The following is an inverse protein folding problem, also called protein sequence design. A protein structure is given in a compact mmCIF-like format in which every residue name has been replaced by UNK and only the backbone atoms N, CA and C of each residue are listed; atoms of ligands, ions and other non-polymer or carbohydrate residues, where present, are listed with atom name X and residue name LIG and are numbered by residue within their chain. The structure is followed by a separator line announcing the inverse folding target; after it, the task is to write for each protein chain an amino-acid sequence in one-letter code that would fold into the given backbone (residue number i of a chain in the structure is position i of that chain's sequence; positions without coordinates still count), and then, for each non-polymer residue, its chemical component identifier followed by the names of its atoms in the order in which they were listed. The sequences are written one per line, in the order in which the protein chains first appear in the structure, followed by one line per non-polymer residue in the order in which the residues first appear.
data_IF_466039653706
#
_entry.id   IF_466039653706
#
_cell.length_a   1.000
_cell.length_b   1.000
_cell.length_c   1.000
_cell.angle_alpha   90.00
_cell.angle_beta   90.00
_cell.angle_gamma   90.00
#
_symmetry.space_group_name_H-M   'P 1'
#
loop_
_entity.id
_entity.type
_entity.pdbx_description
1 polymer ?
#
# COMPACT_ATOMS: atom_id res chain seq x y z
N UNK A 1 -16.85 -21.54 -15.67
CA UNK A 1 -16.42 -20.49 -16.36
C UNK A 1 -15.31 -19.50 -15.53
N UNK A 2 -14.85 -19.00 -16.65
CA UNK A 2 -13.49 -18.49 -16.33
C UNK A 2 -13.21 -16.78 -15.83
N UNK A 3 -13.11 -16.45 -15.01
CA UNK A 3 -12.78 -15.26 -14.58
C UNK A 3 -11.54 -14.78 -14.95
N UNK A 4 -11.34 -13.52 -15.33
CA UNK A 4 -10.09 -12.84 -15.24
C UNK A 4 -10.18 -11.83 -14.53
N UNK A 5 -9.44 -11.38 -13.30
CA UNK A 5 -9.49 -9.96 -12.57
C UNK A 5 -8.21 -9.46 -12.76
N UNK A 6 -8.35 -8.30 -12.27
CA UNK A 6 -7.54 -6.96 -13.02
C UNK A 6 -7.41 -6.41 -11.35
N UNK A 7 -6.53 -6.15 -10.98
CA UNK A 7 -6.35 -5.20 -9.56
C UNK A 7 -5.67 -4.10 -10.18
N UNK A 8 -5.76 -3.04 -9.46
CA UNK A 8 -5.51 -1.60 -10.02
C UNK A 8 -5.06 -0.71 -8.46
N UNK A 9 -4.13 -0.36 -8.36
CA UNK A 9 -3.88 0.86 -7.20
C UNK A 9 -3.22 0.38 -6.06
N UNK A 10 -3.53 0.52 -4.73
CA UNK A 10 -2.90 -0.15 -3.68
C UNK A 10 -2.77 -1.41 -2.97
N UNK A 11 -2.43 -1.93 -2.03
CA UNK A 11 -2.34 -2.86 -1.30
C UNK A 11 -3.45 -2.82 -0.62
N UNK A 12 -4.59 -2.24 0.10
CA UNK A 12 -5.69 -2.50 0.51
C UNK A 12 -6.79 -2.85 -0.67
N UNK A 13 -6.44 -1.93 -1.80
CA UNK A 13 -7.49 -2.98 -2.97
C UNK A 13 -7.01 -4.23 -3.59
N UNK A 14 -5.56 -4.50 -3.46
CA UNK A 14 -5.68 -5.81 -3.19
C UNK A 14 -6.16 -6.81 -2.41
N UNK A 15 -5.88 -6.57 -0.99
CA UNK A 15 -6.73 -7.58 -0.42
C UNK A 15 -8.05 -7.52 -0.36
N UNK A 16 -8.91 -6.37 -0.82
CA UNK A 16 -10.31 -6.31 -1.34
C UNK A 16 -9.92 -7.52 -2.48
N UNK A 17 -9.14 -7.39 -3.26
CA UNK A 17 -9.06 -8.52 -4.77
C UNK A 17 -8.96 -10.03 -4.25
N UNK A 18 -8.04 -9.71 -3.25
CA UNK A 18 -8.05 -11.68 -2.72
C UNK A 18 -9.08 -11.84 -2.23
N UNK A 19 -9.99 -11.21 -1.11
CA UNK A 19 -11.21 -11.89 -0.51
C UNK A 19 -11.91 -11.83 -1.66
N UNK A 20 -12.08 -11.25 -2.47
CA UNK A 20 -13.26 -11.45 -3.93
C UNK A 20 -12.98 -12.77 -4.72
N UNK A 21 -11.60 -12.72 -4.96
CA UNK A 21 -10.53 -14.22 -5.75
C UNK A 21 -11.00 -15.36 -4.61
N UNK A 22 -11.21 -15.63 -3.68
CA UNK A 22 -11.38 -16.32 -2.73
C UNK A 22 -12.97 -16.96 -2.28
N UNK A 23 -13.83 -15.66 -2.67
CA UNK A 23 -15.58 -15.86 -2.35
C UNK A 23 -15.61 -16.94 -4.12
N UNK A 24 -15.74 -16.51 -4.92
CA UNK A 24 -15.27 -16.90 -6.50
C UNK A 24 -14.92 -17.81 -6.68
N UNK A 25 -13.58 -18.39 -5.88
CA UNK A 25 -13.49 -19.41 -6.25
C UNK A 25 -13.88 -20.74 -5.57
N UNK A 26 -14.02 -20.31 -4.23
CA UNK A 26 -15.43 -21.09 -3.57
C UNK A 26 -16.50 -21.48 -4.02
N UNK A 27 -17.02 -20.77 -5.23
CA UNK A 27 -18.17 -21.13 -6.32
C UNK A 27 -17.43 -21.85 -7.04
N UNK A 28 -16.73 -22.13 -7.87
CA UNK A 28 -15.85 -23.32 -8.23
C UNK A 28 -15.76 -22.40 -9.59
N UNK A 29 -15.75 -21.15 -9.88
CA UNK A 29 -14.64 -20.40 -10.64
C UNK A 29 -13.35 -20.62 -11.09
N UNK A 30 -12.96 -20.49 -12.37
CA UNK A 30 -11.43 -21.13 -12.73
C UNK A 30 -10.88 -19.37 -12.54
N UNK A 31 -9.96 -18.98 -12.34
CA UNK A 31 -9.20 -17.58 -12.94
C UNK A 31 -8.41 -18.21 -14.02
N UNK A 32 -8.30 -16.87 -14.57
CA UNK A 32 -7.23 -16.79 -16.09
C UNK A 32 -6.72 -15.25 -15.96
N UNK A 33 -5.89 -15.63 -16.60
CA UNK A 33 -5.05 -14.63 -16.95
C UNK A 33 -4.67 -13.97 -18.49
N UNK A 34 -5.25 -15.06 -19.15
CA UNK A 34 -5.38 -15.04 -20.74
C UNK A 34 -7.31 -14.03 -20.86
N UNK A 35 -7.03 -12.82 -21.49
CA UNK A 35 -8.21 -11.82 -21.51
C UNK A 35 -9.32 -12.37 -22.62
N UNK A 36 -8.97 -13.16 -23.82
CA UNK A 36 -9.26 -14.34 -24.78
C UNK A 36 -10.28 -15.52 -24.15
N UNK A 37 -9.64 -15.78 -22.84
CA UNK A 37 -10.57 -16.47 -22.08
C UNK A 37 -11.29 -16.52 -21.19
N UNK A 38 -11.66 -15.18 -20.84
CA UNK A 38 -11.99 -15.21 -19.61
C UNK A 38 -13.36 -15.00 -20.09
N UNK A 39 -14.57 -15.32 -19.86
CA UNK A 39 -16.36 -15.35 -19.53
C UNK A 39 -16.48 -13.95 -18.62
N UNK A 40 -15.90 -13.66 -18.05
CA UNK A 40 -15.95 -12.87 -17.19
C UNK A 40 -15.16 -11.99 -16.43
N UNK A 41 -15.31 -10.55 -16.82
CA UNK A 41 -13.83 -9.55 -16.12
C UNK A 41 -14.03 -8.84 -15.03
N UNK A 42 -13.62 -8.86 -14.15
CA UNK A 42 -13.42 -8.19 -12.83
C UNK A 42 -12.66 -7.07 -13.29
N UNK A 43 -13.04 -5.53 -12.96
CA UNK A 43 -11.67 -4.85 -12.69
C UNK A 43 -11.70 -4.26 -11.23
N UNK A 44 -10.87 -4.26 -10.27
CA UNK A 44 -10.59 -3.21 -8.98
C UNK A 44 -9.90 -2.14 -9.27
N UNK A 45 -10.77 -0.99 -9.22
CA UNK A 45 -10.28 0.62 -9.74
C UNK A 45 -9.69 0.94 -8.49
N UNK A 46 -9.02 2.00 -9.21
CA UNK A 46 -8.68 3.35 -8.01
C UNK A 46 -8.56 4.32 -8.49
N UNK A 47 -8.87 5.62 -8.00
CA UNK A 47 -9.41 6.82 -8.18
C UNK A 47 -8.65 7.75 -6.92
N UNK A 48 -7.15 7.43 -6.32
CA UNK A 48 -7.06 8.66 -5.22
C UNK A 48 -6.14 9.64 -6.40
N UNK A 49 -5.64 9.60 -7.08
CA UNK A 49 -4.67 10.90 -7.92
C UNK A 49 -5.15 10.52 -9.62
N UNK A 50 -4.64 11.71 -10.18
CA UNK A 50 -5.27 11.57 -11.56
C UNK A 50 -4.99 10.41 -12.64
N UNK A 51 -3.15 9.83 -12.42
CA UNK A 51 -2.81 9.05 -12.94
C UNK A 51 -3.66 7.49 -12.81
N UNK A 52 -3.51 7.16 -11.55
CA UNK A 52 -4.28 6.15 -11.44
C UNK A 52 -5.82 6.20 -11.81
N UNK A 53 -6.61 7.20 -11.78
CA UNK A 53 -7.71 7.39 -12.31
C UNK A 53 -7.51 7.42 -13.91
N UNK A 54 -6.68 7.45 -14.55
CA UNK A 54 -6.00 7.42 -16.17
C UNK A 54 -6.43 6.15 -16.50
N UNK A 55 -5.61 5.37 -15.62
CA UNK A 55 -4.94 3.48 -15.20
C UNK A 55 -6.37 3.62 -15.48
N UNK A 56 -7.62 3.16 -14.50
CA UNK A 56 -8.63 2.49 -14.16
C UNK A 56 -9.36 2.77 -15.69
N UNK A 57 -9.49 3.80 -15.92
CA UNK A 57 -10.37 4.29 -17.24
C UNK A 57 -10.05 3.75 -18.30
N UNK A 58 -8.49 3.53 -18.53
CA UNK A 58 -8.13 2.85 -19.92
C UNK A 58 -7.87 1.49 -19.73
N UNK A 59 -8.25 0.84 -18.69
CA UNK A 59 -8.10 -0.91 -18.04
C UNK A 59 -9.65 -1.27 -18.65
N UNK A 60 -10.80 -0.15 -17.96
CA UNK A 60 -12.04 -0.51 -18.05
C UNK A 60 -12.72 -0.77 -20.09
N UNK A 61 -12.00 0.48 -20.44
CA UNK A 61 -11.96 0.72 -22.43
C UNK A 61 -11.20 -0.60 -23.09
N UNK A 62 -10.18 -0.52 -22.41
CA UNK A 62 -9.40 -2.06 -23.12
C UNK A 62 -10.79 -3.26 -22.87
N UNK A 63 -10.85 -3.62 -21.68
CA UNK A 63 -11.72 -4.54 -21.31
C UNK A 63 -12.74 -4.65 -21.98
N UNK A 64 -13.70 -3.95 -21.90
CA UNK A 64 -15.08 -3.99 -23.03
C UNK A 64 -15.18 -4.14 -24.34
N UNK A 65 -13.95 -4.28 -25.08
CA UNK A 65 -13.39 -3.89 -26.30
C UNK A 65 -13.35 -6.06 -26.03
N UNK A 66 -12.81 -6.59 -25.31
CA UNK A 66 -13.59 -8.48 -24.95
C UNK A 66 -14.75 -8.82 -24.68
N UNK A 67 -15.42 -8.04 -24.00
CA UNK A 67 -17.25 -8.03 -24.08
C UNK A 67 -17.94 -7.77 -25.29
N UNK A 68 -17.23 -6.92 -26.07
CA UNK A 68 -17.81 -6.35 -27.43
C UNK A 68 -17.48 -7.05 -28.40
N UNK A 69 -16.79 -7.37 -28.60
CA UNK A 69 -15.88 -8.34 -29.82
C UNK A 69 -15.34 -9.79 -29.71
N UNK A 70 -15.80 -9.97 -28.16
CA UNK A 70 -14.56 -11.40 -27.81
C UNK A 70 -15.68 -12.20 -26.93
N UNK A 71 -15.11 -12.63 -26.22
CA UNK A 71 -15.84 -14.25 -25.52
C UNK A 71 -16.49 -13.58 -24.08
N UNK A 72 -16.06 -12.78 -23.51
CA UNK A 72 -16.43 -11.98 -22.01
C UNK A 72 -17.98 -11.79 -22.57
N UNK A 73 -18.52 -12.57 -21.24
CA UNK A 73 -20.19 -12.17 -20.76
C UNK A 73 -20.75 -11.42 -19.91
N UNK A 74 -19.55 -10.98 -19.15
CA UNK A 74 -20.06 -9.46 -18.38
C UNK A 74 -18.90 -9.09 -17.72
N UNK A 75 -18.87 -7.75 -17.76
CA UNK A 75 -17.58 -6.74 -16.97
C UNK A 75 -18.21 -6.24 -16.04
N UNK A 76 -17.91 -6.27 -15.21
CA UNK A 76 -17.84 -5.67 -13.51
C UNK A 76 -16.47 -4.94 -13.12
N UNK A 77 -17.01 -3.48 -12.87
CA UNK A 77 -15.94 -2.49 -12.36
C UNK A 77 -16.44 -2.35 -10.72
N UNK A 78 -15.62 -2.51 -9.65
CA UNK A 78 -15.46 -2.59 -8.66
C UNK A 78 -14.17 -1.56 -7.85
N UNK A 79 -14.30 -1.27 -6.47
CA UNK A 79 -13.25 -0.22 -6.09
C UNK A 79 -13.26 0.97 -5.83
N UNK A 80 -12.33 2.03 -5.56
CA UNK A 80 -12.19 3.18 -5.31
C UNK A 80 -13.17 4.16 -6.51
N UNK A 81 -12.69 3.76 -7.63
CA UNK A 81 -13.49 4.61 -8.50
C UNK A 81 -15.02 4.57 -8.99
N UNK A 82 -15.26 3.00 -8.93
CA UNK A 82 -16.92 2.62 -8.54
C UNK A 82 -17.18 3.04 -7.57
N UNK A 83 -16.69 3.43 -6.64
CA UNK A 83 -17.77 4.40 -5.33
C UNK A 83 -18.12 5.45 -5.46
N UNK A 84 -16.68 6.13 -6.02
CA UNK A 84 -16.59 7.54 -6.85
C UNK A 84 -18.06 7.67 -7.60
N UNK A 85 -17.97 7.10 -8.62
CA UNK A 85 -18.34 7.51 -9.95
C UNK A 85 -19.71 6.89 -10.21
N UNK A 86 -19.89 5.85 -9.50
CA UNK A 86 -21.18 4.98 -9.62
C UNK A 86 -21.54 4.76 -10.97
N UNK A 87 -23.31 5.47 -10.90
CA UNK A 87 -23.83 5.48 -11.98
C UNK A 87 -23.41 6.10 -13.48
N UNK A 88 -21.88 6.93 -13.35
CA UNK A 88 -21.61 7.80 -14.21
C UNK A 88 -20.81 6.56 -15.31
N UNK A 89 -20.36 5.80 -14.44
CA UNK A 89 -19.61 4.53 -15.38
C UNK A 89 -20.52 3.76 -15.90
N UNK A 90 -22.06 3.49 -15.76
CA UNK A 90 -22.88 2.53 -16.31
C UNK A 90 -23.11 3.48 -17.69
N UNK A 91 -23.31 4.86 -17.40
CA UNK A 91 -23.77 5.83 -18.19
C UNK A 91 -23.18 6.35 -19.11
N UNK A 92 -21.50 6.52 -19.00
CA UNK A 92 -20.75 7.03 -20.25
C UNK A 92 -19.75 5.46 -20.76
N UNK A 93 -19.74 4.14 -19.96
CA UNK A 93 -19.25 2.98 -20.85
C UNK A 93 -20.54 1.68 -20.70
N UNK A 94 -21.54 1.66 -21.78
CA UNK A 94 -22.30 0.73 -21.67
C UNK A 94 -22.02 -0.81 -21.33
N UNK A 95 -20.80 -1.17 -21.89
CA UNK A 95 -20.09 -2.73 -21.62
C UNK A 95 -20.14 -2.69 -20.47
N UNK A 96 -20.18 -1.95 -19.51
CA UNK A 96 -20.04 -2.40 -17.91
C UNK A 96 -21.36 -2.73 -17.52
N UNK A 97 -21.52 -3.89 -16.48
CA UNK A 97 -22.74 -4.37 -16.53
C UNK A 97 -22.87 -3.94 -15.09
N UNK A 98 -22.51 -4.14 -14.39
CA UNK A 98 -22.20 -4.25 -12.87
C UNK A 98 -21.18 -3.08 -12.20
N UNK A 99 -21.43 -2.31 -11.15
CA UNK A 99 -20.65 -1.33 -10.41
C UNK A 99 -20.61 -1.60 -8.75
N UNK A 100 -19.53 -2.05 -8.95
CA UNK A 100 -19.69 -2.55 -7.17
C UNK A 100 -18.87 -1.13 -5.95
N UNK A 101 -19.39 -0.73 -5.09
CA UNK A 101 -18.62 0.34 -4.25
C UNK A 101 -17.82 -0.42 -3.47
N UNK A 102 -16.96 0.38 -2.53
CA UNK A 102 -15.63 -0.30 -1.96
C UNK A 102 -16.08 -0.72 -0.56
N UNK A 103 -17.70 -0.57 -0.08
CA UNK A 103 -18.19 -1.29 0.96
C UNK A 103 -19.21 -2.54 0.85
N UNK A 104 -18.90 -2.46 -0.40
CA UNK A 104 -19.96 -3.58 -1.20
C UNK A 104 -18.56 -5.07 -2.06
N UNK A 105 -17.75 -5.05 -1.48
CA UNK A 105 -16.65 -5.83 -2.18
C UNK A 105 -17.30 -7.60 -2.11
N UNK A 106 -18.00 -7.73 -0.78
CA UNK A 106 -18.78 -9.34 -0.19
C UNK A 106 -19.72 -9.62 -1.23
N UNK A 107 -20.19 -8.85 -1.98
CA UNK A 107 -21.46 -8.63 -2.88
C UNK A 107 -20.69 -9.18 -4.00
N UNK A 108 -19.87 -9.23 -4.28
CA UNK A 108 -19.34 -9.84 -5.85
C UNK A 108 -19.90 -10.78 -6.34
N UNK A 109 -20.22 -11.91 -5.66
CA UNK A 109 -20.80 -12.86 -6.01
C UNK A 109 -22.30 -12.97 -6.60
N UNK A 110 -23.20 -11.65 -5.61
CA UNK A 110 -24.34 -11.59 -6.51
C UNK A 110 -24.11 -10.27 -7.51
N UNK A 111 -22.99 -9.88 -8.11
CA UNK A 111 -22.78 -9.37 -8.80
C UNK A 111 -22.28 -9.38 -10.08
N UNK A 112 -21.71 -10.98 -9.92
CA UNK A 112 -21.60 -11.88 -11.34
C UNK A 112 -22.89 -11.80 -11.63
N UNK A 113 -23.94 -12.94 -10.80
CA UNK A 113 -24.99 -12.95 -11.42
C UNK A 113 -26.29 -12.30 -11.97
N UNK A 114 -26.23 -11.07 -11.23
CA UNK A 114 -27.02 -10.12 -11.67
C UNK A 114 -26.27 -9.91 -13.47
N UNK A 115 -25.00 -9.74 -13.53
CA UNK A 115 -24.54 -9.40 -14.56
C UNK A 115 -24.94 -10.38 -15.75
N UNK A 116 -24.76 -11.55 -15.39
CA UNK A 116 -24.84 -12.64 -16.04
C UNK A 116 -26.30 -13.04 -16.73
N UNK A 117 -27.81 -12.71 -15.89
CA UNK A 117 -28.28 -12.36 -15.70
C UNK A 117 -28.87 -11.24 -17.19
N UNK A 118 -27.67 -10.43 -17.26
CA UNK A 118 -27.97 -9.23 -18.04
C UNK A 118 -29.04 -7.65 -17.64
N UNK A 119 -28.37 -8.11 -15.89
CA UNK A 119 -28.79 -6.17 -15.51
C UNK A 119 -27.49 -5.29 -15.30
N UNK A 120 -27.76 -4.45 -15.13
CA UNK A 120 -26.95 -2.98 -15.04
C UNK A 120 -27.30 -2.56 -14.00
N UNK A 121 -26.40 -2.67 -12.90
CA UNK A 121 -27.22 -1.86 -11.53
C UNK A 121 -25.73 -1.44 -10.67
N UNK A 122 -25.90 -0.65 -10.03
CA UNK A 122 -24.73 -0.32 -8.70
C UNK A 122 -25.21 -0.89 -7.91
N UNK A 123 -24.19 -1.39 -7.48
CA UNK A 123 -24.22 -2.05 -5.66
C UNK A 123 -23.32 -1.77 -4.95
N UNK A 124 -23.95 -0.62 -3.91
CA UNK A 124 -23.27 0.03 -2.74
C UNK A 124 -23.89 -0.60 -1.38
N UNK A 125 -23.00 -0.29 -0.21
CA UNK A 125 -23.35 -0.05 0.88
C UNK A 125 -23.33 0.62 1.66
N UNK A 126 -23.09 0.70 3.02
CA UNK A 126 -23.48 2.16 3.90
C UNK A 126 -21.71 2.06 3.14
N UNK A 127 -21.27 3.56 3.86
CA UNK A 127 -19.85 4.05 3.16
C UNK A 127 -19.05 3.19 5.00
N UNK A 128 -19.86 3.24 6.03
CA UNK A 128 -18.86 2.95 7.04
C UNK A 128 -19.04 1.74 7.29
N UNK A 129 -19.64 0.71 6.62
CA UNK A 129 -19.79 -0.82 6.67
C UNK A 129 -18.45 -1.27 6.96
N UNK A 130 -17.95 -2.38 7.32
CA UNK A 130 -16.99 -2.91 7.66
C UNK A 130 -17.27 -4.79 6.89
N UNK A 131 -16.99 -4.91 5.90
CA UNK A 131 -17.58 -6.17 5.01
C UNK A 131 -16.48 -6.86 5.53
N UNK A 132 -17.11 -8.62 6.73
CA UNK A 132 -16.03 -9.28 7.03
C UNK A 132 -16.30 -10.63 6.39
N UNK A 133 -16.79 -10.75 5.36
CA UNK A 133 -16.64 -12.54 5.08
C UNK A 133 -15.98 -13.92 5.35
N UNK A 134 -16.74 -14.70 5.67
CA UNK A 134 -15.64 -15.82 6.24
C UNK A 134 -15.23 -16.33 5.60
N UNK A 135 -15.13 -16.39 3.94
CA UNK A 135 -14.51 -16.84 2.95
C UNK A 135 -12.80 -16.96 2.96
N UNK A 136 -11.97 -17.87 2.57
CA UNK A 136 -10.74 -17.98 2.81
C UNK A 136 -9.96 -17.35 1.51
N UNK A 137 -9.32 -16.39 1.82
CA UNK A 137 -8.46 -15.16 0.88
C UNK A 137 -7.67 -15.99 0.20
N UNK A 138 -7.66 -15.41 -1.18
CA UNK A 138 -6.79 -16.58 -1.85
C UNK A 138 -5.41 -15.52 -2.06
N UNK A 139 -4.62 -15.72 -1.82
CA UNK A 139 -3.07 -15.05 -2.02
C UNK A 139 -2.77 -14.99 -3.24
N UNK A 140 -2.44 -13.60 -3.88
CA UNK A 140 -1.59 -13.26 -4.79
C UNK A 140 -0.42 -12.89 -5.09
N UNK A 141 0.33 -12.97 -4.12
CA UNK A 141 1.71 -11.58 -3.51
C UNK A 141 2.99 -13.03 -3.49
N UNK A 142 2.60 -13.94 -4.34
CA UNK A 142 4.02 -15.24 -4.57
C UNK A 142 3.88 -15.81 -2.91
N UNK A 143 3.09 -15.77 -2.40
CA UNK A 143 2.90 -16.83 -0.92
C UNK A 143 3.58 -16.63 -0.34
N UNK A 144 4.46 -15.85 -0.24
CA UNK A 144 5.83 -15.83 1.17
C UNK A 144 5.11 -14.63 1.97
N UNK A 145 4.41 -13.65 1.20
CA UNK A 145 4.21 -12.51 2.00
C UNK A 145 2.91 -12.01 1.85
N UNK A 146 2.39 -11.25 2.41
CA UNK A 146 0.63 -10.94 2.42
C UNK A 146 0.15 -9.88 3.43
N UNK A 147 -0.94 -8.74 2.68
CA UNK A 147 -0.76 -7.59 3.18
C UNK A 147 -1.75 -8.12 4.51
N UNK A 148 -2.02 -7.48 5.55
CA UNK A 148 -3.08 -8.01 6.53
C UNK A 148 -4.00 -6.18 6.70
N UNK A 149 -4.77 -6.04 6.29
CA UNK A 149 -5.55 -4.87 6.08
C UNK A 149 -6.36 -4.93 7.78
N UNK A 150 -5.83 -3.78 8.47
CA UNK A 150 -6.56 -3.76 9.88
C UNK A 150 -7.26 -3.12 10.46
N UNK A 151 -7.49 -2.30 9.53
CA UNK A 151 -8.68 -1.44 9.56
C UNK A 151 -8.62 -0.67 8.21
N UNK A 152 -10.29 0.15 7.81
CA UNK A 152 -11.05 1.09 6.58
C UNK A 152 -11.35 2.19 7.07
N UNK A 153 -11.10 3.06 5.78
CA UNK A 153 -11.11 4.70 6.35
C UNK A 153 -10.39 5.56 7.20
N UNK A 154 -10.76 6.87 7.13
CA UNK A 154 -9.65 7.34 7.47
C UNK A 154 -10.31 9.15 7.96
N UNK A 155 -10.46 9.05 9.53
CA UNK A 155 -10.67 10.37 10.02
C UNK A 155 -9.99 11.74 10.01
N UNK A 156 -8.68 11.69 9.32
CA UNK A 156 -7.83 12.99 9.39
C UNK A 156 -8.35 14.04 8.42
N UNK A 157 -8.99 13.74 7.35
CA UNK A 157 -9.64 15.01 6.76
C UNK A 157 -8.65 15.82 6.02
N UNK A 158 -7.41 15.57 5.65
CA UNK A 158 -6.39 15.90 5.14
C UNK A 158 -6.63 17.08 3.87
N UNK A 159 -6.49 18.38 3.70
CA UNK A 159 -7.08 18.93 2.50
C UNK A 159 -7.13 18.51 1.22
N UNK A 160 -6.12 17.94 0.60
CA UNK A 160 -5.52 17.08 -0.50
C UNK A 160 -6.18 15.76 -0.40
N UNK A 161 -6.65 15.09 0.44
CA UNK A 161 -7.30 13.54 0.46
C UNK A 161 -8.71 13.52 -0.01
N UNK A 162 -9.22 12.71 -0.66
CA UNK A 162 -10.86 11.84 -1.15
C UNK A 162 -11.11 11.12 -0.15
N UNK A 163 -9.86 10.59 0.37
CA UNK A 163 -10.08 8.57 1.31
C UNK A 163 -11.42 8.78 2.07
N UNK A 164 -11.43 10.30 2.93
CA UNK A 164 -12.88 9.78 3.67
C UNK A 164 -13.92 10.20 2.88
N UNK A 165 -14.45 10.13 1.81
CA UNK A 165 -15.20 10.18 0.63
C UNK A 165 -15.46 9.06 -0.29
N UNK A 166 -14.62 8.20 -0.33
CA UNK A 166 -14.60 7.09 -1.06
C UNK A 166 -13.90 5.32 0.12
N UNK A 167 -13.73 5.52 1.23
CA UNK A 167 -13.29 4.75 2.49
C UNK A 167 -13.74 4.72 2.97
N UNK A 168 -14.70 6.23 3.48
CA UNK A 168 -15.48 6.21 4.89
C UNK A 168 -14.90 6.59 5.88
N UNK A 169 -15.36 6.86 7.21
CA UNK A 169 -14.66 7.00 8.47
C UNK A 169 -14.11 5.97 8.56
N UNK A 170 -12.91 5.82 9.83
CA UNK A 170 -11.92 4.91 10.73
C UNK A 170 -12.55 4.38 11.00
N UNK A 171 -12.59 2.75 10.87
CA UNK A 171 -12.80 1.32 11.26
C UNK A 171 -12.03 -0.04 11.42
N UNK A 172 -12.02 -0.39 12.63
CA UNK A 172 -10.79 -1.15 12.93
C UNK A 172 -11.54 -2.66 12.62
N UNK A 173 -10.64 -3.45 12.08
CA UNK A 173 -11.11 -4.78 12.16
C UNK A 173 -10.76 -5.34 13.30
N UNK A 174 -11.75 -6.27 14.00
CA UNK A 174 -11.59 -6.99 15.42
C UNK A 174 -9.90 -7.55 15.38
N UNK A 175 -9.66 -7.92 16.44
CA UNK A 175 -8.69 -8.21 16.52
C UNK A 175 -8.42 -9.59 16.33
N UNK A 176 -9.61 -10.14 16.80
CA UNK A 176 -9.54 -11.95 16.74
C UNK A 176 -9.78 -12.41 15.28
N UNK A 177 -10.53 -11.63 14.58
CA UNK A 177 -10.80 -11.49 12.90
C UNK A 177 -9.13 -11.63 12.36
N UNK A 178 -8.53 -10.57 13.19
CA UNK A 178 -7.11 -10.27 11.99
C UNK A 178 -5.78 -11.51 12.59
N UNK A 179 -6.33 -12.03 13.76
CA UNK A 179 -5.29 -13.06 14.33
C UNK A 179 -6.08 -14.35 13.27
N UNK A 180 -7.17 -14.59 13.34
CA UNK A 180 -7.21 -15.38 12.58
C UNK A 180 -6.97 -15.79 11.36
N UNK A 181 -7.46 -14.81 10.28
CA UNK A 181 -7.13 -14.50 8.77
C UNK A 181 -5.14 -14.78 9.29
N UNK A 182 -4.37 -13.86 9.81
CA UNK A 182 -2.96 -14.36 10.13
C UNK A 182 -2.41 -15.66 10.23
N UNK A 183 -3.05 -16.71 10.69
CA UNK A 183 -3.07 -18.27 11.00
C UNK A 183 -3.37 -18.63 9.65
N UNK A 184 -4.21 -18.66 9.39
CA UNK A 184 -4.87 -19.06 8.17
C UNK A 184 -3.96 -18.34 7.07
N UNK A 185 -3.28 -17.20 6.68
CA UNK A 185 -1.83 -16.84 6.07
C UNK A 185 -1.09 -17.56 6.23
N UNK A 186 -0.25 -17.79 7.50
CA UNK A 186 1.07 -18.48 7.83
C UNK A 186 0.62 -20.21 7.32
N UNK A 187 -0.58 -20.79 7.38
CA UNK A 187 -0.97 -21.90 7.16
C UNK A 187 -1.01 -22.27 5.84
N UNK A 188 -0.89 -21.23 5.10
CA UNK A 188 -0.74 -21.26 3.51
C UNK A 188 1.01 -21.07 3.10
N UNK A 189 1.63 -20.77 3.99
CA UNK A 189 3.03 -20.75 3.62
C UNK A 189 3.53 -19.33 4.03
N UNK A 190 2.34 -18.58 4.07
CA UNK A 190 2.97 -16.83 4.78
C UNK A 190 4.22 -16.73 5.60
N UNK A 191 4.85 -16.05 5.54
CA UNK A 191 6.10 -15.82 6.30
C UNK A 191 6.52 -14.11 6.76
N UNK A 192 6.02 -13.59 5.50
CA UNK A 192 6.27 -11.49 6.33
C UNK A 192 4.69 -11.74 5.93
N UNK A 193 3.78 -10.54 7.32
CA UNK A 193 2.77 -10.03 7.28
C UNK A 193 3.06 -8.47 7.10
N UNK A 194 2.40 -7.91 6.36
CA UNK A 194 2.59 -5.98 6.26
C UNK A 194 1.26 -5.77 6.41
N UNK A 195 0.72 -5.34 7.37
CA UNK A 195 0.32 -4.57 8.07
C UNK A 195 -0.20 -3.01 7.44
N UNK A 196 -1.67 -2.66 6.92
CA UNK A 196 -2.26 -1.95 6.13
C UNK A 196 -3.40 -1.33 6.84
N UNK A 197 -3.65 -0.21 6.52
CA UNK A 197 -4.60 0.92 6.31
C UNK A 197 -4.32 2.00 5.69
N UNK A 198 -5.60 2.77 5.90
CA UNK A 198 -5.38 4.17 5.55
C UNK A 198 -4.37 5.32 6.64
N UNK A 199 -4.55 4.35 7.82
CA UNK A 199 -4.10 5.10 9.33
C UNK A 199 -3.82 3.63 9.74
N UNK A 200 -2.58 2.81 10.33
CA UNK A 200 -2.59 2.16 11.08
C UNK A 200 -2.63 2.17 12.74
N UNK A 201 -2.03 3.83 12.91
CA UNK A 201 -1.36 3.74 14.41
C UNK A 201 -2.61 4.16 15.17
N UNK A 202 -4.05 4.61 15.11
CA UNK A 202 -5.22 4.55 15.20
C UNK A 202 -5.78 3.02 15.69
N UNK A 203 -5.52 2.20 15.02
CA UNK A 203 -5.73 0.81 15.31
C UNK A 203 -6.77 0.23 16.82
N UNK A 204 -7.70 0.26 16.68
CA UNK A 204 -8.33 -0.01 17.90
C UNK A 204 -9.06 0.72 19.05
N UNK A 205 -8.76 2.18 18.39
CA UNK A 205 -9.52 3.08 19.11
C UNK A 205 -10.64 3.13 19.04
N UNK A 206 -11.29 2.88 18.51
CA UNK A 206 -12.89 2.57 17.41
C UNK A 206 -13.42 2.03 18.78
N UNK A 207 -13.26 0.45 18.64
CA UNK A 207 -13.33 -0.53 18.94
C UNK A 207 -13.10 -0.61 20.55
N UNK A 208 -11.96 -0.22 21.07
CA UNK A 208 -11.60 -0.86 22.55
C UNK A 208 -11.62 0.77 23.19
N UNK A 209 -11.71 1.63 22.94
CA UNK A 209 -11.07 3.05 23.41
C UNK A 209 -9.48 3.30 23.58
N UNK A 210 -8.83 2.48 22.68
CA UNK A 210 -7.19 3.02 23.03
C UNK A 210 -6.75 2.32 22.03
N UNK A 211 -5.27 3.29 21.79
CA UNK A 211 -4.66 2.48 20.70
C UNK A 211 -4.05 1.39 20.74
N UNK A 212 -4.71 0.06 20.00
CA UNK A 212 -4.09 -1.05 20.29
C UNK A 212 -3.33 -2.22 19.32
N UNK A 213 -2.63 -1.39 18.36
CA UNK A 213 -1.55 -1.90 17.79
C UNK A 213 -0.43 -2.42 18.19
N UNK A 214 -0.36 -2.19 19.40
CA UNK A 214 0.97 -2.69 20.18
C UNK A 214 0.93 -4.14 20.41
N UNK A 215 -0.76 -4.05 21.25
CA UNK A 215 -1.54 -5.21 21.40
C UNK A 215 -1.36 -6.58 20.66
N UNK A 216 -1.75 -5.77 19.48
CA UNK A 216 -2.29 -6.53 18.17
C UNK A 216 -1.06 -6.84 17.60
N UNK A 217 0.28 -6.31 17.93
CA UNK A 217 1.85 -7.11 17.05
C UNK A 217 2.03 -8.14 18.48
N UNK A 218 1.64 -7.95 19.42
CA UNK A 218 2.40 -8.77 20.60
C UNK A 218 1.66 -10.34 20.08
N UNK A 219 0.24 -9.98 19.50
CA UNK A 219 0.07 -11.42 19.32
C UNK A 219 -0.43 -12.54 18.03
N UNK A 220 0.32 -11.36 17.01
CA UNK A 220 0.83 -11.41 15.67
C UNK A 220 2.37 -12.56 15.79
N UNK A 221 2.49 -12.07 16.86
CA UNK A 221 4.25 -12.20 17.05
C UNK A 221 4.13 -13.58 17.72
N UNK A 222 3.12 -14.24 18.39
CA UNK A 222 3.25 -15.58 18.62
C UNK A 222 2.54 -16.72 17.22
N UNK A 223 1.82 -16.53 16.57
CA UNK A 223 1.80 -16.82 14.96
C UNK A 223 2.93 -17.52 15.06
N UNK A 224 2.49 -19.11 14.87
CA UNK A 224 4.18 -20.15 14.09
C UNK A 224 4.24 -19.50 12.94
N UNK A 225 5.17 -20.01 12.26
CA UNK A 225 5.56 -19.45 10.86
C UNK A 225 5.54 -18.01 10.11
N UNK A 226 4.86 -17.17 10.66
CA UNK A 226 5.42 -15.51 10.45
C UNK A 226 6.74 -15.01 11.04
N UNK A 227 8.01 -14.70 10.38
CA UNK A 227 9.03 -14.61 10.52
C UNK A 227 8.93 -13.13 10.67
N UNK A 228 7.89 -12.28 9.77
CA UNK A 228 8.19 -10.50 9.32
C UNK A 228 7.18 -9.90 9.53
N UNK A 229 6.81 -9.01 10.29
CA UNK A 229 5.78 -8.54 10.69
C UNK A 229 6.40 -7.12 10.33
N UNK A 230 5.78 -6.30 9.13
CA UNK A 230 6.19 -4.99 8.59
C UNK A 230 4.59 -3.90 8.64
N UNK A 231 5.04 -2.72 9.25
CA UNK A 231 4.24 -2.12 9.62
C UNK A 231 4.08 -0.12 8.53
N UNK A 232 3.09 -0.32 7.93
CA UNK A 232 2.86 0.81 6.57
C UNK A 232 1.92 1.82 7.12
N UNK A 233 1.79 3.12 6.24
CA UNK A 233 0.82 4.07 6.59
C UNK A 233 0.54 4.77 8.50
N UNK A 234 1.82 4.73 8.92
CA UNK A 234 1.89 5.40 10.03
C UNK A 234 1.64 7.21 10.18
N UNK A 235 0.77 7.64 11.19
CA UNK A 235 1.33 9.05 11.49
C UNK A 235 1.74 9.19 12.26
N UNK A 236 2.88 10.16 11.97
CA UNK A 236 3.92 10.71 13.18
C UNK A 236 3.37 11.07 14.48
N UNK A 237 2.25 11.66 14.33
CA UNK A 237 2.46 12.14 15.66
C UNK A 237 1.40 11.03 16.71
N UNK A 238 1.06 9.90 15.52
CA UNK A 238 0.29 8.83 16.40
C UNK A 238 0.90 7.80 16.80
N UNK A 239 2.97 8.07 16.56
CA UNK A 239 3.57 7.15 17.50
C UNK A 239 3.86 6.95 18.82
N UNK A 240 3.40 5.99 19.41
CA UNK A 240 3.41 5.92 21.00
C UNK A 240 4.83 5.05 21.77
N UNK A 241 5.34 5.61 22.84
CA UNK A 241 6.18 4.62 23.61
C UNK A 241 5.99 3.31 23.47
N UNK A 242 4.60 2.72 23.74
CA UNK A 242 4.72 1.60 23.66
C UNK A 242 4.69 0.92 22.11
N UNK A 243 4.21 1.54 21.00
CA UNK A 243 4.74 1.13 20.03
C UNK A 243 6.29 0.78 19.38
N UNK A 244 6.88 1.66 20.27
CA UNK A 244 8.53 1.58 19.95
C UNK A 244 8.80 0.78 21.09
N UNK A 245 8.31 0.65 22.33
CA UNK A 245 8.27 -0.34 22.92
C UNK A 245 8.70 -1.54 22.48
N UNK A 246 7.85 -2.10 22.02
CA UNK A 246 6.88 -3.50 21.59
C UNK A 246 7.67 -3.84 20.06
N UNK A 247 8.26 -2.75 19.35
CA UNK A 247 9.36 -3.34 18.08
C UNK A 247 10.46 -3.22 18.45
N UNK A 248 10.95 -2.73 19.70
CA UNK A 248 12.40 -3.34 20.44
C UNK A 248 12.45 -4.66 20.87
N UNK A 249 11.23 -4.91 21.49
CA UNK A 249 11.24 -6.48 22.34
C UNK A 249 10.89 -7.64 21.50
N UNK A 250 10.23 -7.58 20.13
CA UNK A 250 9.64 -8.92 19.42
C UNK A 250 10.69 -8.74 18.34
N UNK A 251 11.21 -9.45 18.23
CA UNK A 251 12.20 -10.07 17.28
C UNK A 251 11.61 -9.92 15.41
N UNK A 252 10.43 -10.71 15.58
CA UNK A 252 9.71 -10.57 14.36
C UNK A 252 9.15 -8.96 13.91
N UNK A 253 8.95 -8.48 14.71
CA UNK A 253 8.54 -6.97 13.76
C UNK A 253 9.99 -6.51 13.38
N UNK A 254 10.27 -5.88 11.96
CA UNK A 254 10.27 -5.09 11.03
C UNK A 254 11.06 -3.90 12.17
N UNK A 255 12.40 -3.73 12.09
CA UNK A 255 12.74 -2.33 12.35
C UNK A 255 12.32 -1.58 10.92
N UNK A 256 11.35 -1.44 10.86
CA UNK A 256 10.94 -0.49 9.25
C UNK A 256 9.87 0.79 10.14
N UNK A 257 9.59 1.57 9.50
CA UNK A 257 8.13 2.38 9.90
C UNK A 257 8.18 3.36 8.36
N UNK A 258 7.08 3.10 7.56
CA UNK A 258 6.24 4.19 6.63
C UNK A 258 5.42 5.48 7.70
N UNK A 259 5.91 6.19 7.61
CA UNK A 259 6.05 7.62 8.31
C UNK A 259 5.81 9.17 6.91
N UNK A 260 4.42 8.69 6.51
CA UNK A 260 4.12 9.86 5.36
C UNK A 260 4.20 11.26 6.01
N UNK A 261 4.92 12.09 5.72
CA UNK A 261 4.69 13.35 6.45
C UNK A 261 4.39 14.36 5.50
N UNK A 262 4.24 14.51 4.51
CA UNK A 262 3.98 15.26 3.22
C UNK A 262 4.45 16.51 3.05
N UNK A 263 4.83 17.06 4.10
CA UNK A 263 5.20 18.25 4.00
C UNK A 263 6.62 19.00 5.25
N UNK A 264 7.20 19.73 5.43
CA UNK A 264 8.35 20.03 6.68
C UNK A 264 7.83 21.65 6.93
N UNK A 265 7.46 22.18 5.71
CA UNK A 265 6.68 23.53 6.86
C UNK A 265 5.46 24.34 7.23
N UNK A 266 5.44 24.35 8.68
CA UNK A 266 4.76 24.69 9.65
C UNK A 266 2.99 24.61 8.42
N UNK A 267 3.29 26.37 8.16
CA UNK A 267 2.29 26.76 7.31
C UNK A 267 1.55 25.88 6.38
N UNK A 268 2.08 25.35 5.42
CA UNK A 268 1.67 23.93 4.35
C UNK A 268 1.40 23.03 4.97
N UNK A 269 2.14 21.70 5.98
CA UNK A 269 1.15 21.34 6.76
C UNK A 269 -0.39 21.97 7.36
N UNK A 270 0.19 22.64 7.81
CA UNK A 270 -1.62 23.39 8.17
C UNK A 270 -2.07 23.83 7.57
N UNK A 271 -1.88 23.88 6.35
CA UNK A 271 -2.85 24.01 4.46
C UNK A 271 -3.49 22.70 4.30
N UNK A 272 -2.42 21.55 4.65
CA UNK A 272 -2.95 20.46 4.33
C UNK A 272 -3.69 19.95 5.42
N UNK A 273 -3.94 20.42 6.64
CA UNK A 273 -4.65 19.74 7.44
C UNK A 273 -3.91 18.93 8.56
N UNK A 274 -2.65 18.63 8.13
CA UNK A 274 -1.68 17.93 8.94
C UNK A 274 -1.51 18.50 10.48
N UNK A 275 -1.72 18.13 11.60
CA UNK A 275 -1.28 18.04 12.81
C UNK A 275 -0.14 17.96 13.48
N UNK A 276 1.04 17.65 12.23
CA UNK A 276 2.43 17.91 13.28
C UNK A 276 3.28 19.17 13.24
N UNK A 277 3.96 20.01 13.30
CA UNK A 277 4.91 20.41 13.22
C UNK A 277 6.28 20.45 12.63
N UNK A 278 7.08 21.13 11.87
CA UNK A 278 8.33 20.97 11.55
C UNK A 278 9.51 20.01 12.54
N UNK A 279 9.25 20.59 14.09
CA UNK A 279 9.84 20.02 15.34
C UNK A 279 9.13 18.56 15.75
N UNK A 280 8.17 18.61 15.70
CA UNK A 280 7.51 17.48 15.86
C UNK A 280 7.76 16.46 15.22
N UNK A 281 8.25 16.60 14.20
CA UNK A 281 8.58 15.65 12.79
C UNK A 281 10.26 15.19 13.15
N UNK A 282 11.15 16.03 13.61
CA UNK A 282 12.25 16.27 13.92
C UNK A 282 12.27 15.39 15.08
N UNK A 283 11.46 15.61 16.23
CA UNK A 283 11.46 14.85 17.61
C UNK A 283 11.22 13.51 17.25
N UNK A 284 10.27 13.28 16.67
CA UNK A 284 9.86 11.70 16.73
C UNK A 284 11.19 10.65 15.76
N UNK A 285 11.19 11.36 14.70
CA UNK A 285 12.87 11.21 13.99
C UNK A 285 13.92 10.57 15.03
N UNK A 286 14.14 11.65 15.46
CA UNK A 286 15.19 11.49 16.32
C UNK A 286 14.95 10.61 17.78
N UNK A 287 13.97 10.47 18.26
CA UNK A 287 13.50 9.71 19.14
C UNK A 287 13.27 8.10 18.99
N UNK A 288 13.05 7.93 17.70
CA UNK A 288 12.63 6.58 16.98
C UNK A 288 14.28 6.11 16.48
N UNK A 289 15.36 6.75 15.94
CA UNK A 289 16.61 6.41 15.96
C UNK A 289 17.51 6.04 17.11
N UNK A 290 16.89 7.03 18.00
CA UNK A 290 18.05 6.89 19.66
C UNK A 290 17.37 5.52 20.00
N UNK A 291 16.07 5.36 20.13
CA UNK A 291 15.36 4.19 20.79
C UNK A 291 15.69 2.57 19.78
N UNK A 292 15.67 2.75 18.94
CA UNK A 292 15.95 1.66 17.53
C UNK A 292 16.69 2.10 16.46
N UNK A 293 18.51 2.11 16.95
CA UNK A 293 19.79 2.50 16.32
C UNK A 293 19.31 1.99 14.75
N UNK A 294 18.92 1.00 14.17
CA UNK A 294 18.68 0.38 13.12
C UNK A 294 17.45 0.41 12.10
N UNK A 295 16.84 1.33 12.75
CA UNK A 295 15.41 1.61 11.68
C UNK A 295 15.63 2.24 10.53
N UNK A 296 14.81 1.77 10.15
CA UNK A 296 14.52 2.13 8.55
C UNK A 296 13.47 2.89 8.63
N UNK A 297 13.13 4.70 8.45
CA UNK A 297 12.46 5.23 8.22
C UNK A 297 12.17 5.55 6.57
N UNK A 298 11.08 5.40 6.15
CA UNK A 298 10.34 5.45 5.01
C UNK A 298 9.63 6.70 5.11
N UNK A 299 9.78 7.69 4.17
CA UNK A 299 8.49 8.86 4.23
C UNK A 299 8.19 9.18 2.73
N UNK A 300 6.94 9.41 2.57
CA UNK A 300 6.09 10.54 1.49
C UNK A 300 6.02 11.44 1.60
N UNK A 301 6.85 13.02 0.30
CA UNK A 301 6.41 14.00 0.21
C UNK A 301 5.57 14.22 -0.92
N UNK A 302 4.95 15.49 -0.68
CA UNK A 302 3.95 15.93 -1.73
C UNK A 302 4.64 17.53 -1.81
N UNK A 303 5.13 17.42 -3.32
CA UNK A 303 5.84 19.22 -4.24
C UNK A 303 4.38 19.84 -4.70
N UNK A 304 4.65 21.10 -4.88
CA UNK A 304 4.02 21.92 -4.92
C UNK A 304 2.40 22.38 -4.57
N UNK A 305 2.45 21.90 -3.64
CA UNK A 305 0.68 22.11 -2.93
C UNK A 305 0.70 23.59 -2.98
N UNK A 306 -0.85 23.77 -3.25
CA UNK A 306 -1.24 25.22 -3.24
C UNK A 306 -0.82 26.34 -2.37
N UNK A 307 0.02 27.08 -2.99
CA UNK A 307 0.62 28.37 -2.07
C UNK A 307 2.05 27.92 -1.39
N UNK A 308 2.71 27.06 -2.20
CA UNK A 308 3.92 26.75 -1.82
C UNK A 308 4.84 27.29 -2.37
N UNK A 309 5.84 28.20 -1.22
CA UNK A 309 6.93 29.24 -2.03
C UNK A 309 8.03 28.57 -2.19
N UNK A 310 8.82 29.16 -2.98
CA UNK A 310 10.22 28.37 -3.57
C UNK A 310 11.11 28.02 -1.95
N UNK A 311 10.90 29.68 -0.54
CA UNK A 311 11.58 29.43 0.31
C UNK A 311 11.04 27.70 1.10
N UNK A 312 9.68 27.92 0.68
CA UNK A 312 9.20 27.07 1.93
C UNK A 312 9.52 25.27 0.76
N UNK A 313 9.72 25.11 -0.24
CA UNK A 313 10.34 23.90 -1.22
C UNK A 313 12.04 23.88 -0.25
N UNK A 314 12.73 25.02 -0.37
CA UNK A 314 14.33 24.88 0.12
C UNK A 314 14.53 24.48 1.48
N UNK A 315 13.26 25.07 1.93
CA UNK A 315 13.16 24.43 3.61
C UNK A 315 12.93 23.02 3.85
N UNK A 316 12.08 22.19 2.74
CA UNK A 316 12.00 20.90 2.66
C UNK A 316 13.37 20.10 2.05
N UNK A 317 14.07 20.54 1.62
CA UNK A 317 14.87 20.09 0.90
C UNK A 317 16.49 20.53 2.18
N UNK A 318 16.37 21.39 2.94
CA UNK A 318 17.59 21.28 4.11
C UNK A 318 17.12 20.23 5.12
N UNK A 319 15.42 20.30 5.23
CA UNK A 319 14.70 19.05 6.75
C UNK A 319 15.29 17.65 6.13
N UNK A 320 15.30 17.13 4.52
CA UNK A 320 15.45 15.90 4.02
C UNK A 320 16.67 15.75 4.37
N UNK A 321 17.87 16.90 3.91
CA UNK A 321 19.35 16.47 4.20
C UNK A 321 19.77 16.25 5.49
N UNK A 322 18.79 17.08 6.34
CA UNK A 322 19.00 17.21 7.75
C UNK A 322 18.91 15.96 8.41
N UNK A 323 17.74 14.69 8.26
CA UNK A 323 17.46 13.78 8.51
C UNK A 323 17.54 12.57 7.91
N UNK A 324 17.92 12.76 7.10
CA UNK A 324 18.38 11.91 5.67
C UNK A 324 17.33 10.33 6.05
N UNK A 325 16.16 10.27 5.35
CA UNK A 325 15.09 9.48 5.32
C UNK A 325 15.77 7.94 4.63
N UNK A 326 16.01 6.89 5.29
CA UNK A 326 16.28 5.68 4.53
C UNK A 326 15.83 5.06 3.16
N UNK A 327 14.42 6.06 3.13
CA UNK A 327 13.29 5.69 1.81
C UNK A 327 12.78 6.71 1.79
N UNK A 328 12.67 7.53 0.55
CA UNK A 328 11.58 8.52 0.29
C UNK A 328 11.17 8.51 -0.89
N UNK A 329 9.83 8.65 -1.14
CA UNK A 329 8.81 9.04 -1.93
C UNK A 329 8.51 10.38 -2.60
N UNK A 330 8.86 11.31 -3.60
CA UNK A 330 7.96 12.23 -3.73
C UNK A 330 6.96 12.91 -4.61
N UNK A 331 6.07 12.80 -4.71
CA UNK A 331 4.80 12.71 -5.74
C UNK A 331 4.52 14.64 -5.96
N UNK A 332 4.12 14.98 -7.04
CA UNK A 332 3.83 16.31 -7.14
C UNK A 332 1.92 15.98 -7.10
N UNK A 333 1.73 17.49 -6.25
CA UNK A 333 0.32 17.69 -5.84
C UNK A 333 -1.00 17.67 -7.01
N UNK A 334 -1.40 16.54 -6.52
CA UNK A 334 -2.48 16.18 -7.83
C UNK A 334 -4.00 16.59 -7.53
N UNK A 335 -4.63 18.03 -8.04
CA UNK A 335 -5.95 18.78 -7.41
C UNK A 335 -6.76 17.51 -7.87
N UNK A 336 -7.76 16.71 -6.36
CA UNK A 336 -8.55 15.98 -7.05
C UNK A 336 -10.10 16.60 -6.54
N UNK A 337 -10.77 16.83 -7.93
CA UNK A 337 -11.96 17.21 -7.53
C UNK A 337 -12.83 16.46 -5.89
N UNK A 338 -14.03 16.90 -5.25
CA UNK A 338 -14.37 17.23 -4.27
C UNK A 338 -13.40 17.30 -3.08
N UNK A 339 -12.37 17.50 -3.12
CA UNK A 339 -10.95 17.81 -1.78
C UNK A 339 -11.33 19.54 -1.65
N UNK A 340 -10.89 19.85 -0.26
CA UNK A 340 -10.73 21.39 -0.34
C UNK A 340 -9.61 21.94 -0.81
N UNK A 341 -8.37 21.31 -1.10
CA UNK A 341 -7.72 21.92 -1.53
C UNK A 341 -7.51 22.05 -3.14
N UNK A 342 -8.47 21.16 -4.30
CA UNK A 342 -8.84 21.25 -5.29
C UNK A 342 -9.41 22.84 -5.64
N UNK A 343 -9.92 23.66 -4.46
CA UNK A 343 -10.71 24.57 -4.68
C UNK A 343 -9.46 25.79 -3.96
N UNK A 344 -8.00 26.09 -3.95
CA UNK A 344 -7.56 27.09 -3.38
C UNK A 344 -7.12 27.38 -4.76
N UNK A 345 -6.76 28.94 -4.66
CA UNK A 345 -6.59 29.78 -5.96
C UNK A 345 -5.37 29.91 -6.12
N UNK A 346 -4.60 29.38 -5.10
CA UNK A 346 -2.76 29.62 -5.40
C UNK A 346 -2.34 29.01 -5.74
N UNK A 347 -2.78 27.36 -7.24
CA UNK A 347 -2.67 26.50 -7.37
C UNK A 347 -1.70 26.75 -8.20
N UNK A 348 0.27 25.63 -7.94
CA UNK A 348 1.31 25.86 -8.65
C UNK A 348 1.14 25.51 -10.15
N UNK A 349 1.36 25.70 -11.01
CA UNK A 349 2.33 25.53 -12.12
C UNK A 349 2.71 23.89 -12.56
N UNK A 350 2.45 23.10 -13.38
CA UNK A 350 2.62 21.71 -13.08
C UNK A 350 4.26 21.48 -13.38
N UNK A 351 5.03 22.27 -14.42
CA UNK A 351 6.34 22.57 -14.79
C UNK A 351 7.40 22.68 -12.79
N UNK A 352 6.48 23.76 -12.30
CA UNK A 352 7.32 24.14 -11.15
C UNK A 352 7.11 22.65 -10.24
N UNK A 353 6.23 21.93 -9.77
CA UNK A 353 5.72 20.74 -9.42
C UNK A 353 6.78 19.55 -9.72
N UNK A 354 6.44 19.83 -10.62
CA UNK A 354 7.73 18.65 -11.55
C UNK A 354 9.26 18.53 -11.06
N UNK A 355 9.70 20.23 -11.23
CA UNK A 355 10.95 20.27 -11.24
C UNK A 355 11.40 20.24 -9.55
N UNK A 356 10.45 20.39 -8.78
CA UNK A 356 10.60 20.55 -7.16
C UNK A 356 10.31 19.26 -6.60
N UNK A 357 9.93 17.96 -7.34
CA UNK A 357 9.65 16.29 -7.51
C UNK A 357 11.39 16.41 -7.69
N UNK A 358 11.93 16.73 -9.22
CA UNK A 358 13.40 16.34 -9.52
C UNK A 358 14.09 16.38 -8.36
N UNK A 359 14.39 17.44 -7.82
CA UNK A 359 15.49 18.51 -6.93
C UNK A 359 15.31 17.26 -5.61
N UNK A 360 14.01 16.81 -5.08
CA UNK A 360 14.23 15.94 -3.83
C UNK A 360 14.58 14.53 -4.37
N UNK A 361 13.76 14.00 -5.45
CA UNK A 361 14.18 12.65 -6.17
C UNK A 361 15.81 12.75 -6.19
N UNK A 362 16.48 13.42 -6.75
CA UNK A 362 18.20 13.51 -6.54
C UNK A 362 18.65 13.82 -5.24
N UNK A 363 18.20 14.58 -4.46
CA UNK A 363 18.97 14.71 -3.13
C UNK A 363 18.89 13.24 -2.23
N UNK A 364 17.64 12.77 -2.34
CA UNK A 364 17.25 11.25 -1.71
C UNK A 364 18.10 10.31 -2.32
N UNK A 365 18.26 10.56 -3.57
CA UNK A 365 18.91 9.44 -4.38
C UNK A 365 20.53 9.09 -3.84
N UNK A 366 21.30 10.78 -3.59
CA UNK A 366 22.46 10.79 -3.30
C UNK A 366 22.84 10.25 -1.60
N UNK A 367 21.38 10.66 -0.95
CA UNK A 367 21.27 9.90 0.73
C UNK A 367 21.09 8.32 0.88
N UNK A 368 20.31 7.82 -0.12
CA UNK A 368 20.40 6.51 -0.39
C UNK A 368 21.50 5.45 -0.88
N UNK A 369 22.17 6.29 -1.80
CA UNK A 369 23.57 5.70 -2.21
C UNK A 369 24.29 5.43 -0.76
N UNK A 370 24.65 6.75 -0.16
CA UNK A 370 25.28 6.62 1.08
C UNK A 370 25.26 5.87 2.38
N UNK A 371 23.56 5.40 2.31
CA UNK A 371 23.44 4.49 3.30
C UNK A 371 23.17 3.15 2.78
N UNK A 372 23.43 2.66 1.57
CA UNK A 372 23.37 1.39 0.88
C UNK A 372 25.14 1.48 1.53
N UNK A 373 26.07 2.44 0.66
CA UNK A 373 27.33 2.24 1.23
C UNK A 373 27.68 1.70 2.52
N UNK A 374 27.08 2.24 3.13
CA UNK A 374 26.84 2.18 5.24
C UNK A 374 27.10 0.63 5.34
N UNK A 375 25.90 -0.09 3.90
CA UNK A 375 25.44 -1.46 4.60
C UNK A 375 26.63 -2.44 4.05
N UNK A 376 27.49 -1.62 3.32
CA UNK A 376 28.58 -2.99 3.10
C UNK A 376 29.85 -3.19 4.19
N UNK A 377 29.76 -4.91 4.03
CA UNK A 377 30.40 -5.36 5.40
C UNK A 377 29.58 -5.99 6.11
N UNK A 378 27.97 -5.31 6.35
CA UNK A 378 27.59 -6.47 6.77
C UNK A 378 26.84 -7.04 6.84
N UNK A 379 26.25 -8.23 7.68
CA UNK A 379 25.72 -9.31 7.76
C UNK A 379 24.32 -8.98 7.76
N UNK A 380 23.33 -9.77 7.11
CA UNK A 380 21.55 -9.27 6.98
C UNK A 380 20.70 -10.37 6.61
N UNK A 381 19.80 -10.44 7.63
CA UNK A 381 19.04 -11.85 6.76
C UNK A 381 18.25 -11.01 5.87
N UNK A 382 17.87 -11.95 4.65
CA UNK A 382 17.69 -11.97 3.47
C UNK A 382 15.99 -12.74 3.22
N UNK A 383 15.13 -12.11 3.09
CA UNK A 383 14.10 -12.89 2.73
C UNK A 383 14.16 -13.23 0.88
N UNK A 384 14.35 -14.42 0.09
CA UNK A 384 14.70 -14.70 -0.83
C UNK A 384 12.60 -14.49 -1.62
N UNK A 385 13.21 -13.58 -3.01
CA UNK A 385 11.78 -13.61 -3.30
C UNK A 385 11.57 -13.99 -4.66
N UNK A 386 13.38 -14.43 -5.49
CA UNK A 386 13.08 -15.06 -6.89
C UNK A 386 14.63 -15.34 -7.28
N UNK A 387 14.68 -16.24 -8.33
CA UNK A 387 15.63 -16.40 -9.14
C UNK A 387 15.75 -15.54 -10.19
N UNK A 388 17.20 -14.71 -10.08
CA UNK A 388 17.44 -14.13 -11.47
C UNK A 388 16.98 -14.54 -13.24
N UNK A 389 16.64 -14.37 -13.84
CA UNK A 389 15.96 -14.94 -14.96
C UNK A 389 17.98 -15.06 -15.73
N UNK A 390 17.79 -16.63 -16.15
CA UNK A 390 19.26 -16.60 -16.68
C UNK A 390 20.62 -15.90 -16.44
N UNK A 391 20.63 -15.86 -15.07
CA UNK A 391 21.55 -15.93 -14.04
C UNK A 391 21.77 -16.74 -12.90
N UNK A 392 22.83 -16.77 -12.30
CA UNK A 392 22.77 -17.60 -10.92
C UNK A 392 22.86 -16.25 -9.91
N UNK A 393 22.13 -15.99 -9.55
CA UNK A 393 21.78 -14.82 -9.21
C UNK A 393 20.36 -14.83 -8.33
N UNK A 394 19.89 -14.72 -7.08
CA UNK A 394 18.66 -14.32 -6.51
C UNK A 394 18.77 -13.06 -6.18
N UNK A 395 17.32 -12.61 -5.93
CA UNK A 395 17.16 -11.15 -5.61
C UNK A 395 15.86 -11.38 -4.38
N UNK A 396 16.56 -10.60 -3.19
CA UNK A 396 15.26 -10.83 -1.96
C UNK A 396 15.09 -9.39 -1.13
N UNK A 397 14.85 -9.40 -0.45
CA UNK A 397 14.55 -8.17 0.51
C UNK A 397 15.36 -8.51 2.09
N UNK A 398 16.00 -7.33 2.47
CA UNK A 398 16.02 -7.10 3.94
C UNK A 398 14.86 -6.86 4.78
N UNK A 399 15.04 -6.56 5.91
CA UNK A 399 13.71 -5.90 6.67
C UNK A 399 13.72 -4.56 6.29
N UNK A 400 14.57 -3.95 5.92
CA UNK A 400 14.81 -2.60 5.36
C UNK A 400 13.98 -2.05 4.05
N UNK A 401 13.15 -2.79 3.37
CA UNK A 401 12.49 -2.70 2.36
C UNK A 401 10.98 -3.73 2.55
N UNK A 402 10.28 -3.13 2.10
CA UNK A 402 8.57 -3.16 1.85
C UNK A 402 8.45 -3.94 -0.02
N UNK A 403 8.30 -4.68 -0.29
CA UNK A 403 7.68 -5.54 -1.24
C UNK A 403 7.19 -4.35 -2.31
N UNK A 404 8.02 -4.25 -3.66
CA UNK A 404 7.26 -3.55 -4.91
C UNK A 404 7.48 -1.97 -4.57
N UNK A 405 8.06 -1.55 -3.47
CA UNK A 405 8.33 -0.16 -2.88
C UNK A 405 9.44 0.53 -2.66
N UNK A 406 10.43 -0.40 -1.78
CA UNK A 406 11.99 -0.35 -1.79
C UNK A 406 13.10 -1.11 -2.56
N UNK A 407 13.92 -1.32 -2.26
CA UNK A 407 14.98 -1.89 -2.72
C UNK A 407 15.42 -2.96 -2.67
N UNK A 408 16.02 -3.91 -3.34
CA UNK A 408 16.39 -4.98 -3.70
C UNK A 408 17.52 -5.59 -3.31
N UNK A 409 17.94 -7.12 -2.84
CA UNK A 409 19.18 -7.02 -2.77
C UNK A 409 19.60 -8.40 -3.40
N UNK A 410 20.76 -8.29 -4.92
CA UNK A 410 21.00 -9.20 -5.24
C UNK A 410 22.33 -10.16 -4.84
N UNK A 411 21.89 -11.30 -4.68
CA UNK A 411 22.68 -12.53 -4.12
C UNK A 411 23.15 -13.48 -5.12
N UNK A 412 24.62 -12.90 -5.50
CA UNK A 412 25.12 -14.35 -6.43
C UNK A 412 25.80 -15.85 -5.80
N UNK A 413 25.57 -16.62 -6.41
CA UNK A 413 25.27 -18.01 -5.50
C UNK A 413 24.77 -19.21 -6.74
N UNK A 414 25.99 -20.61 -6.38
CA UNK A 414 25.52 -21.61 -7.37
C UNK A 414 24.77 -22.82 -6.21
N UNK A 415 24.09 -22.11 -5.26
CA UNK A 415 23.08 -23.01 -3.98
C UNK A 415 21.90 -22.41 -4.55
N UNK A 416 21.36 -23.71 -4.54
CA UNK A 416 19.47 -23.18 -5.08
C UNK A 416 18.76 -22.89 -3.58
N UNK A 417 18.24 -21.92 -4.08
CA UNK A 417 17.29 -21.25 -3.31
C UNK A 417 15.77 -21.13 -3.39
N UNK A 418 14.93 -20.90 -2.64
CA UNK A 418 13.40 -21.01 -2.80
C UNK A 418 12.86 -19.96 -2.24
N UNK A 419 12.00 -19.10 -3.45
CA UNK A 419 11.15 -17.93 -2.74
C UNK A 419 10.50 -18.46 -1.32
N UNK A 420 10.82 -17.29 -0.80
CA UNK A 420 10.20 -17.05 1.15
C UNK A 420 11.16 -17.89 1.65
N UNK A 421 12.10 -18.60 1.33
CA UNK A 421 13.38 -18.99 2.48
C UNK A 421 13.78 -17.70 3.05
N UNK A 422 14.33 -18.07 4.18
CA UNK A 422 15.31 -16.80 4.60
C UNK A 422 16.62 -17.21 4.40
N UNK A 423 17.88 -16.45 3.93
CA UNK A 423 19.26 -16.67 3.98
C UNK A 423 20.00 -15.36 4.88
N UNK A 424 21.30 -15.79 5.31
CA UNK A 424 22.15 -14.79 5.85
C UNK A 424 23.15 -14.42 4.62
N UNK A 425 23.05 -13.10 4.46
CA UNK A 425 23.57 -12.92 3.31
C UNK A 425 24.80 -11.41 4.05
N UNK A 426 25.87 -11.35 3.41
CA UNK A 426 27.09 -10.30 3.70
C UNK A 426 27.25 -9.31 2.34
N UNK A 427 26.66 -8.26 3.00
CA UNK A 427 26.41 -7.05 1.60
C UNK A 427 27.99 -6.44 1.47
N UNK A 428 27.82 -6.60 -0.64
CA UNK A 428 29.63 -6.90 -0.69
C UNK A 428 29.58 -5.38 -1.75
N UNK A 429 28.36 -4.96 -1.95
CA UNK A 429 28.56 -3.81 -2.53
C UNK A 429 26.91 -3.33 -2.82
N UNK A 430 26.88 -2.16 -3.59
CA UNK A 430 25.74 -1.27 -3.07
C UNK A 430 25.50 -0.85 -4.86
N UNK A 431 24.14 -0.78 -4.93
CA UNK A 431 23.66 -0.02 -6.51
C UNK A 431 22.76 0.90 -6.61
N UNK A 432 22.77 1.84 -6.79
CA UNK A 432 21.88 2.87 -6.42
C UNK A 432 20.77 2.42 -5.25
N UNK A 433 19.60 1.92 -5.40
CA UNK A 433 19.19 2.00 -4.54
C UNK A 433 19.10 0.41 -3.83
N UNK A 434 19.83 -0.56 -4.54
CA UNK A 434 19.81 -1.74 -4.47
C UNK A 434 20.81 -2.29 -3.22
N UNK A 435 21.26 -3.63 -3.29
CA UNK A 435 22.30 -4.20 -2.50
C UNK A 435 22.95 -5.37 -3.26
N UNK A 436 24.04 -5.63 -3.27
CA UNK A 436 24.79 -6.67 -3.98
C UNK A 436 25.59 -7.61 -2.40
N UNK A 437 25.43 -8.98 -2.59
CA UNK A 437 25.69 -9.79 -1.40
C UNK A 437 25.74 -11.08 -2.01
N UNK A 438 26.55 -11.66 -0.89
CA UNK A 438 26.96 -13.17 -1.11
C UNK A 438 26.33 -13.98 0.27
N UNK A 439 25.73 -15.06 -0.10
CA UNK A 439 25.63 -16.09 0.70
C UNK A 439 26.67 -16.25 1.61
N UNK A 440 26.48 -16.63 2.92
CA UNK A 440 26.86 -16.88 4.02
C UNK A 440 27.03 -18.74 4.58
#
# INVERSE_FOLDING_TARGET
MKILFISLGCDKNLVDTEVMLGMLASRGYEMTNEEQEADIIVINTCCFIHDAKEESIQNILEMAEYKKNGSAKALIVTGCMAERYRQEILDEIPEVDEVLGTTAYDRILDAVDAALAGQHEVMTADLDALPLPETKRLVTTGGHFAYLKIAEGCDKHCTYCIIPKIRGNFRSVPMERLIKEAEELADQGVKELILVAQETTLYGKDLYGEKSLPKLLRELCKISGIRWIRILYCYPEEITDELIQVMKEEPKICHYLDLPIQHANDTILKRMGRRTSKQELIDIVQKLRKEIPDICLRTTLITGFPGETQEQHEEVMEFIDTLEFDRLGAFTYSPEEDTPAATFEDQIDEEVKENRQADIMELQQEIAFDKAEDMIGREVLVMIEGKVADENAYVGRTYRDAPNVDGLIFINTDVELISGDFAKVKVTGALDYDLIGELM
#
